data_IF_487532059287
#
_entry.id   IF_487532059287
#
_cell.length_a   1.000
_cell.length_b   1.000
_cell.length_c   1.000
_cell.angle_alpha   90.00
_cell.angle_beta   90.00
_cell.angle_gamma   90.00
#
_symmetry.space_group_name_H-M   'P 1'
#
loop_
_entity.id
_entity.type
_entity.pdbx_description
1 polymer ?
#
# COMPACT_ATOMS: atom_id res chain seq x y z
N UNK A 1 10.03 -27.90 18.06
CA UNK A 1 8.85 -27.33 18.05
C UNK A 1 7.53 -28.43 18.47
N UNK A 2 6.58 -27.64 19.39
CA UNK A 2 5.90 -28.81 20.01
C UNK A 2 4.83 -28.84 19.28
N UNK A 3 3.93 -29.56 20.26
CA UNK A 3 2.50 -29.47 19.14
C UNK A 3 1.32 -28.65 19.69
N UNK A 4 1.42 -27.63 20.81
CA UNK A 4 0.80 -26.62 20.38
C UNK A 4 0.88 -25.97 19.60
N UNK A 5 2.62 -25.46 19.34
CA UNK A 5 3.02 -24.78 18.18
C UNK A 5 2.69 -25.02 16.88
N UNK A 6 2.77 -26.49 16.67
CA UNK A 6 2.55 -27.14 15.32
C UNK A 6 0.80 -26.97 15.09
N UNK A 7 0.19 -26.79 15.87
CA UNK A 7 -1.37 -26.61 15.98
C UNK A 7 -1.56 -25.62 15.45
N UNK A 8 -1.40 -24.51 16.15
CA UNK A 8 -1.25 -23.02 15.53
C UNK A 8 -1.14 -22.96 14.28
N UNK A 9 -0.12 -23.16 13.77
CA UNK A 9 0.69 -23.06 12.36
C UNK A 9 -0.50 -24.04 11.53
N UNK A 10 -0.86 -25.09 11.93
CA UNK A 10 -1.16 -25.81 11.00
C UNK A 10 -3.10 -25.13 10.75
N UNK A 11 -4.09 -24.09 12.03
CA UNK A 11 -4.77 -24.00 12.16
C UNK A 11 -5.05 -22.31 10.99
N UNK A 12 -3.44 -21.62 11.53
CA UNK A 12 -3.05 -20.47 10.00
C UNK A 12 -3.19 -20.90 8.67
N UNK A 13 -2.83 -21.73 8.74
CA UNK A 13 -2.59 -22.40 7.19
C UNK A 13 -3.69 -22.48 6.63
N UNK A 14 -4.67 -23.40 7.67
CA UNK A 14 -6.19 -23.52 7.29
C UNK A 14 -6.98 -22.64 6.74
N UNK A 15 -6.81 -21.75 7.48
CA UNK A 15 -7.91 -20.58 8.17
C UNK A 15 -7.64 -18.64 8.12
N UNK A 16 -5.66 -18.99 6.61
CA UNK A 16 -5.63 -17.79 6.29
C UNK A 16 -6.43 -17.99 5.07
N UNK A 17 -7.40 -16.73 4.73
CA UNK A 17 -7.76 -16.98 3.09
C UNK A 17 -6.83 -16.39 2.47
N UNK A 18 -7.07 -17.36 1.19
CA UNK A 18 -6.02 -16.65 -0.09
C UNK A 18 -6.35 -15.98 -0.94
N UNK A 19 -5.86 -14.21 -0.67
CA UNK A 19 -6.11 -13.21 -1.26
C UNK A 19 -5.75 -13.29 -2.68
N UNK A 20 -6.55 -13.30 -3.61
CA UNK A 20 -7.03 -12.81 -4.49
C UNK A 20 -6.00 -11.83 -4.98
N UNK A 21 -4.81 -11.62 -4.70
CA UNK A 21 -3.75 -10.46 -5.28
C UNK A 21 -4.33 -9.20 -6.66
N UNK A 22 -4.46 -9.98 -7.38
CA UNK A 22 -4.83 -9.05 -9.13
C UNK A 22 -6.16 -8.55 -8.43
N UNK A 23 -7.13 -9.28 -7.45
CA UNK A 23 -8.55 -8.79 -7.03
C UNK A 23 -8.13 -7.46 -6.25
N UNK A 24 -7.31 -7.75 -5.29
CA UNK A 24 -6.81 -6.77 -4.85
C UNK A 24 -6.40 -5.24 -5.29
N UNK A 25 -5.24 -5.72 -6.29
CA UNK A 25 -4.96 -4.67 -6.74
C UNK A 25 -6.06 -4.15 -7.95
N UNK A 26 -6.46 -4.34 -8.42
CA UNK A 26 -8.02 -4.12 -8.73
C UNK A 26 -8.60 -3.03 -7.97
N UNK A 27 -8.91 -3.49 -7.09
CA UNK A 27 -10.02 -2.79 -5.91
C UNK A 27 -9.18 -1.61 -5.16
N UNK A 28 -7.71 -1.54 -5.50
CA UNK A 28 -6.90 -0.77 -5.40
C UNK A 28 -6.78 0.60 -5.93
N UNK A 29 -6.30 -0.02 -7.39
CA UNK A 29 -6.82 0.95 -8.66
C UNK A 29 -8.21 1.29 -8.89
N UNK A 30 -9.07 1.45 -8.38
CA UNK A 30 -10.45 1.82 -8.47
C UNK A 30 -10.81 2.82 -7.51
N UNK A 31 -10.08 3.17 -6.30
CA UNK A 31 -9.71 4.51 -5.57
C UNK A 31 -10.22 5.32 -5.68
N UNK A 32 -10.91 6.07 -6.18
CA UNK A 32 -10.95 7.40 -6.31
C UNK A 32 -11.55 8.55 -5.17
N UNK A 33 -10.73 9.62 -5.01
CA UNK A 33 -11.23 10.36 -3.49
C UNK A 33 -12.69 10.79 -4.17
N UNK A 34 -13.61 10.63 -3.10
CA UNK A 34 -15.14 11.11 -3.33
C UNK A 34 -15.05 12.87 -3.02
N UNK A 35 -15.95 13.39 -3.83
CA UNK A 35 -15.92 14.91 -3.76
C UNK A 35 -15.85 15.73 -2.61
N UNK A 36 -16.88 15.29 -1.62
CA UNK A 36 -16.50 15.65 0.17
C UNK A 36 -15.87 15.19 0.57
N UNK A 37 -14.62 14.37 0.46
CA UNK A 37 -14.02 13.69 1.14
C UNK A 37 -12.52 14.31 1.37
N UNK A 38 -12.04 14.56 2.82
CA UNK A 38 -10.30 14.97 2.84
C UNK A 38 -9.50 14.42 2.69
N UNK A 39 -8.42 14.96 2.01
CA UNK A 39 -7.12 14.49 1.41
C UNK A 39 -6.53 13.26 2.05
N UNK A 40 -6.16 13.57 3.52
CA UNK A 40 -5.63 12.77 4.54
C UNK A 40 -6.35 11.52 4.84
N UNK A 41 -7.80 11.34 4.85
CA UNK A 41 -9.21 10.38 4.89
C UNK A 41 -8.99 9.59 3.54
N UNK A 42 -8.51 10.31 2.41
CA UNK A 42 -8.54 9.38 1.11
C UNK A 42 -7.43 8.65 0.89
N UNK A 43 -6.12 9.41 1.42
CA UNK A 43 -4.84 8.62 1.74
C UNK A 43 -4.63 7.86 2.49
N UNK A 44 -5.36 7.91 3.60
CA UNK A 44 -5.54 7.00 4.83
C UNK A 44 -6.22 5.31 3.99
N UNK A 45 -7.53 5.85 3.34
CA UNK A 45 -7.96 4.71 3.21
C UNK A 45 -7.44 4.07 1.84
N UNK A 46 -6.83 4.78 1.03
CA UNK A 46 -5.88 4.23 -0.20
C UNK A 46 -4.33 3.46 0.74
N UNK A 47 -4.09 3.56 1.62
CA UNK A 47 -2.59 2.90 2.55
C UNK A 47 -3.39 1.63 2.75
N UNK A 48 -4.63 1.67 3.20
CA UNK A 48 -5.32 0.82 3.87
C UNK A 48 -5.83 -0.59 2.26
N UNK A 49 -6.04 -0.27 1.70
CA UNK A 49 -6.18 -1.46 0.34
C UNK A 49 -4.37 -1.50 -0.31
N UNK A 50 -3.46 -1.01 -0.11
CA UNK A 50 -2.46 -1.21 -0.38
C UNK A 50 -1.60 -2.33 0.20
N UNK A 51 -2.28 -2.59 1.23
CA UNK A 51 -1.68 -3.82 2.41
C UNK A 51 -1.53 -5.37 1.77
N UNK A 52 -2.80 -5.50 1.02
CA UNK A 52 -3.27 -6.94 0.50
C UNK A 52 -2.71 -6.84 -1.01
N UNK A 53 -2.03 -5.66 -1.22
CA UNK A 53 -1.66 -6.07 -3.34
C UNK A 53 -0.50 -6.59 -3.73
N UNK A 54 0.19 -6.91 -2.44
CA UNK A 54 1.58 -7.22 -2.71
C UNK A 54 2.67 -6.64 -3.69
N UNK A 55 2.54 -5.03 -3.05
CA UNK A 55 3.33 -4.36 -4.20
C UNK A 55 4.71 -4.03 -4.03
N UNK A 56 5.10 -5.14 -2.94
CA UNK A 56 6.49 -4.68 -2.44
C UNK A 56 7.41 -3.53 -2.73
N UNK A 57 8.64 -3.65 -3.68
CA UNK A 57 9.21 -2.49 -3.40
C UNK A 57 8.45 -1.28 -4.21
N UNK A 58 7.79 -1.55 -5.01
CA UNK A 58 6.70 -0.75 -5.82
C UNK A 58 5.45 -0.25 -5.32
N UNK A 59 5.38 -0.45 -4.19
CA UNK A 59 4.44 -0.42 -3.07
C UNK A 59 4.16 1.60 -3.11
N UNK A 60 5.30 2.29 -2.58
CA UNK A 60 5.58 3.64 -2.32
C UNK A 60 5.47 4.10 -3.97
N UNK A 61 5.84 3.44 -4.74
CA UNK A 61 5.89 4.50 -6.16
C UNK A 61 4.49 4.27 -6.54
N UNK A 62 3.40 3.35 -6.31
CA UNK A 62 2.49 2.97 -7.34
C UNK A 62 1.45 3.41 -6.03
N UNK A 63 1.44 3.90 -4.97
CA UNK A 63 0.76 5.11 -3.95
C UNK A 63 0.93 6.39 -4.69
N UNK A 64 2.05 7.01 -4.53
CA UNK A 64 2.27 8.52 -5.25
C UNK A 64 1.76 8.20 -6.52
N UNK A 65 1.25 7.89 -7.63
CA UNK A 65 0.77 7.42 -9.05
C UNK A 65 -0.75 7.80 -8.92
N UNK A 66 -1.01 6.88 -7.89
CA UNK A 66 -2.65 6.46 -7.81
C UNK A 66 -2.82 7.96 -6.64
N UNK A 67 -2.47 8.50 -5.99
CA UNK A 67 -2.74 9.47 -5.20
C UNK A 67 -2.51 11.32 -6.66
N UNK A 68 -1.97 10.88 -7.17
CA UNK A 68 -1.56 11.89 -8.49
C UNK A 68 -2.65 11.72 -9.26
N UNK A 69 -2.96 10.43 -9.82
CA UNK A 69 -4.32 9.97 -10.81
C UNK A 69 -5.91 10.43 -9.80
N UNK A 70 -5.63 9.94 -8.99
CA UNK A 70 -7.51 9.65 -8.43
C UNK A 70 -7.47 11.00 -7.44
N UNK A 71 -6.45 11.68 -6.55
CA UNK A 71 -7.19 13.15 -5.89
C UNK A 71 -7.55 14.38 -6.19
N UNK A 72 -8.60 14.96 -5.72
CA UNK A 72 -9.23 16.13 -6.15
C UNK A 72 -8.40 17.37 -6.05
N UNK A 73 -7.56 17.11 -5.06
CA UNK A 73 -6.58 18.14 -4.63
C UNK A 73 -5.37 18.78 -5.47
N UNK A 74 -5.61 19.75 -6.63
CA UNK A 74 -4.28 20.25 -7.45
C UNK A 74 -2.98 20.29 -6.91
N UNK A 75 -3.12 21.15 -5.84
CA UNK A 75 -1.76 21.26 -5.20
C UNK A 75 -0.86 20.19 -4.56
N UNK A 76 -1.88 18.97 -3.93
CA UNK A 76 -0.87 17.75 -3.79
C UNK A 76 -0.21 17.11 -5.38
N UNK A 77 -1.20 17.15 -6.44
CA UNK A 77 -1.02 16.60 -7.57
C UNK A 77 0.57 17.20 -8.07
N UNK A 78 0.57 19.21 -7.74
CA UNK A 78 1.41 19.95 -8.31
C UNK A 78 2.58 19.14 -7.54
N UNK A 79 2.73 19.18 -5.73
CA UNK A 79 3.84 18.91 -4.98
C UNK A 79 4.26 17.51 -5.40
N UNK A 80 3.59 15.94 -6.12
CA UNK A 80 3.72 15.19 -5.97
C UNK A 80 5.01 15.05 -7.35
N UNK A 81 4.47 15.52 -8.05
CA UNK A 81 4.89 15.73 -9.86
C UNK A 81 6.08 16.59 -9.61
N UNK A 82 6.29 17.70 -9.18
CA UNK A 82 7.64 18.71 -9.11
C UNK A 82 8.49 17.65 -8.17
N UNK A 83 8.09 17.22 -6.97
CA UNK A 83 9.19 16.71 -5.97
C UNK A 83 9.74 15.59 -6.41
N UNK A 84 9.20 15.03 -7.10
CA UNK A 84 9.79 13.49 -7.75
C UNK A 84 11.41 13.88 -8.84
N UNK A 85 11.70 15.37 -9.14
CA UNK A 85 13.08 15.46 -9.50
C UNK A 85 14.15 15.33 -8.23
N UNK A 86 14.32 14.27 -7.44
CA UNK A 86 15.52 14.26 -6.77
C UNK A 86 15.45 12.88 -6.29
N UNK A 87 16.78 11.81 -6.71
CA UNK A 87 17.37 11.04 -7.02
C UNK A 87 17.35 9.88 -7.20
N UNK A 88 17.96 9.95 -8.40
CA UNK A 88 18.75 8.77 -9.02
C UNK A 88 19.68 8.12 -8.56
N UNK A 89 19.79 6.86 -8.49
CA UNK A 89 20.95 5.88 -7.65
C UNK A 89 20.65 5.06 -6.32
N UNK A 90 20.59 3.76 -6.80
CA UNK A 90 21.02 2.47 -5.81
C UNK A 90 20.91 2.66 -4.87
N UNK A 91 20.51 1.78 -3.79
CA UNK A 91 20.39 0.72 -2.67
C UNK A 91 21.46 1.58 -1.77
N UNK A 92 20.46 2.08 -0.62
CA UNK A 92 20.62 1.33 0.83
C UNK A 92 19.83 2.12 2.01
N UNK A 93 19.21 1.26 2.85
CA UNK A 93 18.10 1.20 3.73
C UNK A 93 18.49 2.75 3.95
N UNK A 94 17.54 3.28 4.23
CA UNK A 94 17.39 5.07 4.67
C UNK A 94 15.85 5.48 5.41
N UNK A 95 15.53 4.55 6.32
CA UNK A 95 14.08 4.80 7.32
C UNK A 95 14.08 5.89 7.25
N UNK A 96 13.18 6.37 6.32
CA UNK A 96 12.23 7.68 6.49
C UNK A 96 10.56 7.22 5.45
N UNK A 97 10.22 6.38 6.01
CA UNK A 97 8.54 6.23 5.13
C UNK A 97 7.78 4.88 5.96
N UNK A 98 6.91 5.33 6.71
CA UNK A 98 5.64 4.14 7.05
C UNK A 98 5.61 3.22 5.84
N UNK A 99 6.31 2.17 5.40
CA UNK A 99 6.29 1.53 3.99
C UNK A 99 5.10 0.86 4.37
N UNK A 100 4.38 1.25 3.07
CA UNK A 100 2.82 1.55 3.17
C UNK A 100 2.15 -0.32 3.26
N UNK A 101 3.32 -1.36 3.02
CA UNK A 101 2.93 -2.66 3.06
C UNK A 101 3.58 -3.27 4.09
N UNK A 102 3.85 -2.75 5.39
CA UNK A 102 4.43 -3.19 6.89
C UNK A 102 3.63 -4.04 7.40
N UNK A 103 3.55 -5.21 7.71
CA UNK A 103 3.48 -6.14 8.43
C UNK A 103 2.03 -7.07 8.29
N UNK A 104 1.75 -7.15 7.37
CA UNK A 104 0.88 -8.73 6.88
C UNK A 104 1.65 -9.34 6.21
N UNK A 105 2.98 -10.00 6.92
CA UNK A 105 3.90 -11.32 6.68
C UNK A 105 2.93 -12.35 8.26
N UNK A 106 2.09 -12.95 7.82
CA UNK A 106 1.78 -14.05 8.29
C UNK A 106 2.66 -14.86 8.88
#
# INVERSE_FOLDING_TARGET
MNVYEMSLQMLEKHFTPKLIVVFERRKFFSIVQAHDEDVMSYVAALRGFAVTCDFRDLCDSLMRDQIVRCTNNTKVKEVIVHGSDVRGMHSSSKKYGTHCCLDKRN
#
